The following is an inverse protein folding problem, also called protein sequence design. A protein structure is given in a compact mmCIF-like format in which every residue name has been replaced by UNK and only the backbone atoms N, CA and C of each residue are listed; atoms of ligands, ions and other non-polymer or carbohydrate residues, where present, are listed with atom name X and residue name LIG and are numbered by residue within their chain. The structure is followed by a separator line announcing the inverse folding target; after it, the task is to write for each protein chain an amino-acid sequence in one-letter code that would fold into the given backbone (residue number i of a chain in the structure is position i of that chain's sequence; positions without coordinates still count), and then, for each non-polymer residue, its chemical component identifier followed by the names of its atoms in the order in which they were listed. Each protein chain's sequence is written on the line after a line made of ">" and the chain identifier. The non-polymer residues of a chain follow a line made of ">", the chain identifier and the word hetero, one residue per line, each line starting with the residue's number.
data_IF_284210303738
#
_entry.id   IF_284210303738
#
_cell.length_a   1.000
_cell.length_b   1.000
_cell.length_c   1.000
_cell.angle_alpha   90.00
_cell.angle_beta   90.00
_cell.angle_gamma   90.00
#
_symmetry.space_group_name_H-M   'P 1'
#
loop_
_entity.id
_entity.type
_entity.pdbx_description
1 polymer ?
#
# COMPACT_ATOMS: atom_id res chain seq x y z
N UNK A 1 4.84 -17.51 -0.09
CA UNK A 1 4.12 -16.92 0.68
C UNK A 1 3.77 -15.75 0.33
N UNK A 2 2.30 -15.04 0.22
CA UNK A 2 2.20 -13.86 -0.35
C UNK A 2 3.11 -12.80 1.02
N UNK A 3 2.75 -13.07 1.95
CA UNK A 3 3.83 -12.35 2.85
C UNK A 3 5.53 -11.87 2.45
N UNK A 4 5.59 -12.78 1.65
CA UNK A 4 7.43 -12.86 1.62
C UNK A 4 7.08 -11.43 0.54
N UNK A 5 6.30 -11.95 -0.56
CA UNK A 5 5.94 -11.05 -2.01
C UNK A 5 5.99 -9.60 -1.74
N UNK A 6 4.46 -9.56 -0.82
CA UNK A 6 4.33 -8.23 0.14
C UNK A 6 5.77 -7.30 0.70
N UNK A 7 6.61 -8.16 1.26
CA UNK A 7 7.69 -7.30 1.72
C UNK A 7 8.54 -7.22 1.04
N UNK A 8 9.03 -7.86 -0.21
CA UNK A 8 9.77 -7.37 -1.09
C UNK A 8 9.30 -6.35 -1.99
N UNK A 9 8.30 -6.33 -2.10
CA UNK A 9 7.26 -4.92 -3.11
C UNK A 9 7.64 -3.95 -1.92
N UNK A 10 7.40 -4.16 -1.01
CA UNK A 10 7.28 -2.79 -0.02
C UNK A 10 8.56 -2.08 0.48
N UNK A 11 9.37 -2.94 0.81
CA UNK A 11 11.03 -2.73 0.11
C UNK A 11 11.66 -1.59 -0.90
N UNK A 12 11.15 -2.21 -2.24
CA UNK A 12 11.35 -1.63 -3.20
C UNK A 12 10.28 -0.14 -3.27
N UNK A 13 9.04 -0.07 -3.15
CA UNK A 13 8.33 1.31 -3.00
C UNK A 13 8.61 2.11 -1.88
N UNK A 14 9.31 1.74 -0.32
CA UNK A 14 9.56 2.41 0.33
C UNK A 14 11.44 2.98 0.01
N UNK A 15 11.65 2.40 -1.07
CA UNK A 15 13.19 2.91 -1.40
C UNK A 15 12.71 4.44 -2.71
N UNK A 16 11.64 3.61 -3.57
CA UNK A 16 11.72 4.62 -4.41
C UNK A 16 10.42 5.76 -4.07
N UNK A 17 9.84 5.37 -2.83
CA UNK A 17 9.02 6.77 -2.15
C UNK A 17 10.47 7.50 -1.45
N UNK A 18 11.24 7.37 -0.51
CA UNK A 18 12.44 7.78 -0.01
C UNK A 18 13.50 8.75 -1.31
N UNK A 19 13.39 8.34 -2.39
CA UNK A 19 14.19 8.87 -3.31
C UNK A 19 13.38 10.41 -3.62
N UNK A 20 11.87 9.69 -4.14
CA UNK A 20 10.96 10.68 -4.53
C UNK A 20 11.31 12.01 -3.41
N UNK A 21 10.99 11.27 -1.86
CA UNK A 21 11.61 12.99 -0.93
C UNK A 21 12.53 13.60 -1.57
N UNK A 22 13.76 12.84 -1.35
CA UNK A 22 14.90 13.53 -1.57
C UNK A 22 14.75 14.71 -2.62
N UNK A 23 14.21 14.20 -3.70
CA UNK A 23 13.95 14.68 -5.09
C UNK A 23 13.50 16.05 -4.72
N UNK A 24 11.99 16.07 -4.08
CA UNK A 24 11.06 17.15 -3.70
C UNK A 24 11.93 18.27 -3.09
N UNK A 25 12.94 17.51 -1.68
CA UNK A 25 13.64 18.34 -0.98
C UNK A 25 14.61 19.58 -2.01
N UNK A 26 15.14 18.65 -3.03
CA UNK A 26 16.48 19.14 -3.38
C UNK A 26 15.74 20.15 -4.55
N UNK A 27 14.87 20.02 -5.40
CA UNK A 27 13.84 20.97 -5.98
C UNK A 27 13.27 21.98 -4.79
N UNK A 28 12.95 22.17 -3.79
CA UNK A 28 11.81 22.51 -3.17
C UNK A 28 10.49 22.88 -3.54
N UNK A 29 10.29 21.70 -4.06
CA UNK A 29 8.94 21.17 -5.01
C UNK A 29 8.12 20.56 -4.03
N UNK A 30 7.00 20.50 -3.32
CA UNK A 30 6.52 19.51 -2.10
C UNK A 30 4.83 19.21 -2.91
N UNK A 31 4.92 20.08 -4.30
CA UNK A 31 3.67 19.30 -4.87
C UNK A 31 3.10 18.04 -5.02
N UNK A 32 3.81 17.26 -5.19
CA UNK A 32 3.43 15.88 -4.66
C UNK A 32 3.65 15.35 -3.58
N UNK A 33 4.23 15.93 -2.56
CA UNK A 33 4.03 15.47 -1.03
C UNK A 33 3.06 14.14 -0.78
N UNK A 34 1.59 15.10 -0.85
CA UNK A 34 0.84 13.83 -0.65
C UNK A 34 0.67 12.54 -1.19
N UNK A 35 0.87 12.41 -2.51
CA UNK A 35 1.43 11.27 -3.37
C UNK A 35 2.28 10.44 -2.88
N UNK A 36 3.48 11.16 -2.39
CA UNK A 36 5.05 10.40 -2.11
C UNK A 36 4.81 9.80 -0.41
N UNK A 37 3.63 10.39 0.49
CA UNK A 37 3.63 10.27 1.72
C UNK A 37 2.72 9.15 1.51
N UNK A 38 1.86 8.92 1.02
CA UNK A 38 0.82 7.85 1.00
C UNK A 38 1.32 6.71 0.08
N UNK A 39 2.33 6.87 -0.91
CA UNK A 39 3.58 5.69 -1.41
C UNK A 39 4.22 4.81 -0.15
N UNK A 40 4.71 6.13 0.59
CA UNK A 40 5.82 5.73 1.88
C UNK A 40 5.07 4.66 2.62
N UNK A 41 4.08 4.98 3.41
CA UNK A 41 2.75 4.69 4.34
C UNK A 41 2.11 3.71 4.07
N UNK A 42 1.54 3.70 2.61
CA UNK A 42 -0.14 2.48 2.37
C UNK A 42 1.15 1.51 1.32
N UNK A 43 1.95 1.64 0.82
CA UNK A 43 2.80 0.38 -0.07
C UNK A 43 3.98 0.32 -0.11
N UNK A 44 4.47 0.91 1.20
CA UNK A 44 5.71 0.52 1.68
C UNK A 44 5.43 0.15 3.60
N UNK A 45 4.97 1.21 4.30
CA UNK A 45 5.16 0.41 5.55
C UNK A 45 4.36 -0.67 5.97
N UNK A 46 2.50 -0.04 5.64
CA UNK A 46 1.40 -1.36 5.64
C UNK A 46 1.89 -2.34 5.20
N UNK A 47 2.39 -2.64 4.15
CA UNK A 47 2.52 -4.00 2.94
C UNK A 47 3.22 -4.59 3.58
N UNK A 48 4.76 -4.13 4.18
CA UNK A 48 5.39 -4.49 5.06
C UNK A 48 4.90 -5.25 5.94
N UNK A 49 3.99 -4.13 6.77
CA UNK A 49 3.27 -4.91 8.23
C UNK A 49 2.71 -5.99 8.25
N UNK A 50 1.58 -5.93 6.83
CA UNK A 50 0.97 -7.24 6.92
C UNK A 50 1.56 -8.33 6.21
N UNK A 51 2.99 -8.27 5.29
CA UNK A 51 3.56 -9.19 4.67
C UNK A 51 4.67 -10.00 6.30
N UNK A 52 4.98 -9.49 6.94
CA UNK A 52 5.54 -9.65 8.37
C UNK A 52 4.36 -10.29 9.37
N UNK A 53 2.80 -9.96 9.63
CA UNK A 53 2.08 -10.55 10.25
C UNK A 53 1.65 -12.27 9.80
N UNK A 54 1.72 -12.00 8.25
CA UNK A 54 1.21 -13.55 7.89
C UNK A 54 2.77 -14.37 7.82
N UNK A 55 3.39 -13.90 7.82
CA UNK A 55 5.01 -15.04 8.03
C UNK A 55 5.08 -14.82 9.76
N UNK A 56 4.57 -14.37 10.80
CA UNK A 56 4.86 -14.33 12.16
C UNK A 56 3.23 -15.65 12.79
N UNK A 57 2.37 -15.26 12.03
CA UNK A 57 1.22 -16.26 11.95
C UNK A 57 0.82 -16.82 11.26
N UNK A 58 1.44 -18.02 10.80
CA UNK A 58 0.74 -19.23 10.10
C UNK A 58 -0.69 -19.32 9.20
N UNK A 59 -0.94 -19.71 10.66
CA UNK A 59 -2.36 -20.17 10.26
C UNK A 59 -3.32 -18.74 9.67
N UNK A 60 -2.75 -17.22 9.89
CA UNK A 60 -3.26 -16.26 8.74
C UNK A 60 -2.46 -16.45 7.53
N UNK A 61 -1.06 -16.40 7.59
CA UNK A 61 -0.33 -16.74 6.22
C UNK A 61 -0.94 -17.38 5.28
N UNK A 62 -1.57 -18.59 5.61
CA UNK A 62 -1.65 -19.81 4.40
C UNK A 62 -3.02 -19.62 4.03
N UNK A 63 -3.90 -18.98 4.82
CA UNK A 63 -5.58 -18.47 4.62
C UNK A 63 -5.69 -18.32 3.04
N UNK A 64 -7.05 -18.30 2.52
CA UNK A 64 -7.00 -17.47 1.20
C UNK A 64 -7.20 -16.45 0.84
N UNK A 65 -8.04 -16.03 2.50
CA UNK A 65 -7.97 -14.53 2.61
C UNK A 65 -6.81 -14.08 2.60
N UNK A 66 -5.48 -14.55 3.09
CA UNK A 66 -4.08 -13.62 3.01
C UNK A 66 -4.14 -13.28 1.98
N UNK A 67 -4.17 -14.48 0.90
CA UNK A 67 -3.83 -13.49 -0.83
C UNK A 67 -4.70 -13.03 -1.15
N UNK A 68 -6.25 -13.14 -0.90
CA UNK A 68 -7.08 -11.86 -1.71
C UNK A 68 -6.36 -10.15 -1.18
N UNK A 69 -6.55 -10.30 0.19
CA UNK A 69 -6.21 -9.31 0.77
C UNK A 69 -4.94 -8.45 0.49
N UNK A 70 -3.67 -9.62 0.51
CA UNK A 70 -2.45 -9.02 -0.23
C UNK A 70 -2.08 -8.49 -1.65
N UNK A 71 -3.30 -8.96 -2.48
CA UNK A 71 -2.98 -8.20 -3.67
C UNK A 71 -4.21 -7.32 -3.76
N UNK A 72 -4.83 -7.15 -2.73
CA UNK A 72 -5.80 -5.85 -2.92
C UNK A 72 -5.20 -4.91 -2.87
N UNK A 73 -4.15 -5.11 -1.52
CA UNK A 73 -3.70 -4.33 -0.56
C UNK A 73 -2.28 -3.88 -1.88
N UNK A 74 -1.70 -4.70 -2.46
CA UNK A 74 0.11 -4.43 -3.56
C UNK A 74 -0.73 -3.51 -4.27
N UNK A 75 -2.62 -3.62 -5.53
CA UNK A 75 -2.91 -2.77 -6.06
C UNK A 75 -3.20 -1.72 -5.88
N UNK A 76 -3.82 -1.50 -4.46
CA UNK A 76 -4.52 0.02 -3.98
C UNK A 76 -3.19 0.34 -3.82
N UNK A 77 -2.29 -0.24 -3.15
CA UNK A 77 -0.88 0.67 -2.66
C UNK A 77 -0.12 1.39 -4.04
N UNK A 78 -0.10 1.07 -5.19
CA UNK A 78 0.05 1.62 -6.21
C UNK A 78 -0.84 2.60 -7.35
N UNK A 79 -2.16 1.77 -7.08
CA UNK A 79 -2.95 2.95 -8.20
C UNK A 79 -3.33 3.85 -6.75
N UNK A 80 -3.73 4.06 -5.64
CA UNK A 80 -4.00 5.66 -5.04
C UNK A 80 -2.92 6.19 -4.97
N UNK A 81 -1.71 6.08 -4.29
CA UNK A 81 -0.51 7.27 -4.34
C UNK A 81 -0.32 7.86 -6.36
N UNK A 82 -0.16 6.63 -7.16
CA UNK A 82 -0.42 7.39 -8.45
C UNK A 82 -1.40 7.98 -8.97
N UNK A 83 -2.33 7.79 -8.92
CA UNK A 83 -3.89 8.50 -8.68
C UNK A 83 -3.62 10.08 -8.61
N UNK A 84 -3.27 9.82 -7.00
CA UNK A 84 -2.93 11.58 -6.52
C UNK A 84 -1.86 12.11 -7.35
N UNK A 85 -0.86 11.70 -7.65
CA UNK A 85 0.05 12.23 -8.55
C UNK A 85 -0.35 12.11 -9.72
N UNK A 86 -1.05 11.94 -10.29
CA UNK A 86 -1.89 12.38 -11.66
C UNK A 86 -2.75 12.80 -11.62
N UNK A 87 -3.51 13.22 -10.39
CA UNK A 87 -4.87 14.43 -10.38
C UNK A 87 -4.03 16.02 -9.99
N UNK A 88 -2.80 15.57 -9.29
CA UNK A 88 -2.12 16.85 -9.09
C UNK A 88 -0.98 17.49 -10.23
N UNK A 89 -0.88 16.33 -11.06
CA UNK A 89 -0.31 16.82 -11.82
C UNK A 89 -1.13 17.70 -13.48
N UNK A 90 -2.30 16.73 -13.42
CA UNK A 90 -3.18 16.89 -14.95
C UNK A 90 -4.66 17.38 -14.52
N UNK A 91 -4.37 17.62 -13.37
CA UNK A 91 -5.87 18.15 -12.73
C UNK A 91 -7.09 16.75 -12.79
N UNK A 92 -8.39 17.45 -12.51
CA UNK A 92 -9.24 16.62 -11.49
C UNK A 92 -9.79 15.58 -12.79
N UNK A 93 -9.74 15.53 -14.07
CA UNK A 93 -10.21 14.70 -15.23
C UNK A 93 -9.38 13.35 -14.59
N UNK A 94 -8.78 12.59 -13.98
CA UNK A 94 -8.24 11.46 -13.98
C UNK A 94 -9.14 11.37 -12.00
N UNK A 95 -10.05 11.96 -11.82
CA UNK A 95 -10.48 11.67 -10.19
C UNK A 95 -10.90 10.31 -10.31
N UNK A 96 -11.01 9.37 -10.80
CA UNK A 96 -11.33 8.09 -10.93
C UNK A 96 -10.04 7.12 -10.39
N UNK A 97 -9.10 7.55 -10.87
CA UNK A 97 -7.81 6.41 -10.68
C UNK A 97 -7.88 6.69 -8.33
N UNK A 98 -7.66 7.85 -8.10
CA UNK A 98 -7.08 7.66 -7.06
C UNK A 98 -8.77 7.18 -5.80
N UNK A 99 -9.59 7.47 -6.26
CA UNK A 99 -11.10 7.04 -5.58
C UNK A 99 -10.73 5.76 -5.34
N UNK A 100 -11.05 4.97 -6.97
CA UNK A 100 -10.61 3.28 -7.09
C UNK A 100 -9.68 2.99 -5.89
N UNK A 101 -8.09 3.17 -6.26
CA UNK A 101 -7.54 2.99 -5.64
C UNK A 101 -7.29 2.98 -4.12
N UNK A 102 -8.22 3.75 -3.67
CA UNK A 102 -8.23 4.19 -2.28
C UNK A 102 -10.06 3.08 -1.76
N UNK A 103 -10.59 3.18 -2.43
CA UNK A 103 -11.42 2.07 -1.97
C UNK A 103 -11.23 0.39 -2.06
N UNK A 104 -10.08 0.24 -3.08
CA UNK A 104 -9.05 -0.83 -2.97
C UNK A 104 -8.48 -0.69 -1.55
N UNK A 105 -7.87 -0.46 -1.33
CA UNK A 105 -7.43 -0.05 -0.19
C UNK A 105 -8.21 -0.30 0.93
N UNK A 106 -9.14 0.44 0.96
CA UNK A 106 -9.94 0.30 2.37
C UNK A 106 -9.95 -0.95 2.00
N UNK A 107 -10.83 -2.02 0.88
CA UNK A 107 -11.54 -2.95 1.30
C UNK A 107 -10.14 -4.26 1.63
N UNK A 108 -8.69 -3.77 1.26
CA UNK A 108 -7.96 -5.09 1.80
C UNK A 108 -7.69 -4.71 3.48
N UNK A 109 -7.33 -3.47 3.41
CA UNK A 109 -7.43 -3.03 5.11
C UNK A 109 -8.81 -3.89 6.14
N UNK A 110 -9.86 -4.13 5.44
CA UNK A 110 -11.22 -4.31 6.09
C UNK A 110 -10.98 -5.95 6.21
N UNK A 111 -10.49 -6.87 4.79
CA UNK A 111 -9.87 -8.34 5.20
C UNK A 111 -9.24 -8.55 6.06
N UNK A 112 -8.08 -7.46 5.95
CA UNK A 112 -6.70 -7.70 7.41
C UNK A 112 -7.57 -7.82 8.68
N UNK A 113 -8.30 -7.20 8.85
CA UNK A 113 -8.97 -7.07 10.32
C UNK A 113 -9.46 -8.42 10.25
N UNK A 114 -10.26 -8.62 9.34
CA UNK A 114 -11.33 -9.85 9.45
C UNK A 114 -10.17 -10.81 9.99
N UNK A 115 -8.72 -11.05 9.02
CA UNK A 115 -8.41 -11.99 9.33
C UNK A 115 -7.43 -11.51 10.69
N UNK A 116 -6.88 -10.89 11.01
CA UNK A 116 -6.01 -10.86 12.27
C UNK A 116 -7.69 -11.02 13.45
N UNK A 117 -8.49 -10.78 13.60
CA UNK A 117 -9.67 -10.99 14.60
C UNK A 117 -10.09 -12.23 14.51
N UNK A 118 -9.79 -13.38 13.23
CA UNK A 118 -10.10 -14.17 13.29
C UNK A 118 -8.85 -15.84 13.72
N UNK A 119 -7.94 -14.72 13.70
CA UNK A 119 -6.16 -15.59 14.51
C UNK A 119 -5.75 -15.12 15.31
N UNK A 120 -6.68 -14.21 16.13
CA UNK A 120 -6.15 -13.44 17.68
C UNK A 120 -6.28 -14.56 18.56
N UNK A 121 -7.47 -15.49 18.41
CA UNK A 121 -7.64 -16.40 19.49
C UNK A 121 -7.27 -17.84 19.45
N UNK A 122 -5.93 -17.46 18.34
CA UNK A 122 -5.75 -19.24 17.94
C UNK A 122 -4.47 -19.43 18.18
#
# INVERSE_FOLDING_TARGET
>A
MIGSLMMCISVVILLMGMLAGIAMGIQQDFTLAPAHAHLNLVGGVLLFLFGLYYRLVPAAGNSLLAKVQGWLHIVGAILFPAGVAIVVLKGTSFIAAPVVGSLIAVAAVALFAVVVFRTSHA
#
